data_IF_898422158000
#
_entry.id   IF_898422158000
#
_cell.length_a   1.000
_cell.length_b   1.000
_cell.length_c   1.000
_cell.angle_alpha   90.00
_cell.angle_beta   90.00
_cell.angle_gamma   90.00
#
_symmetry.space_group_name_H-M   'P 1'
#
loop_
_entity.id
_entity.type
_entity.pdbx_description
1 polymer ?
#
# COMPACT_ATOMS: atom_id res chain seq x y z
N UNK A 1 -12.73 10.05 3.23
CA UNK A 1 -12.55 8.30 3.25
C UNK A 1 -13.21 7.60 1.97
N UNK A 2 -12.78 7.49 1.12
CA UNK A 2 -13.66 6.68 0.39
C UNK A 2 -14.36 4.83 0.62
N UNK A 3 -15.45 4.93 0.38
CA UNK A 3 -16.16 3.76 1.50
C UNK A 3 -16.04 2.35 0.29
N UNK A 4 -16.00 1.14 0.52
CA UNK A 4 -16.11 0.27 0.07
C UNK A 4 -17.19 -1.19 0.97
N UNK A 5 -17.89 -1.62 0.02
CA UNK A 5 -18.63 -2.70 0.70
C UNK A 5 -17.48 -3.85 1.00
N UNK A 6 -17.92 -4.42 2.18
CA UNK A 6 -17.36 -5.38 2.84
C UNK A 6 -18.23 -6.53 2.96
N UNK A 7 -18.01 -7.81 2.79
CA UNK A 7 -18.79 -8.91 3.33
C UNK A 7 -18.21 -9.53 4.97
N UNK A 8 -19.27 -9.30 5.22
CA UNK A 8 -18.88 -9.74 7.07
C UNK A 8 -19.62 -10.95 7.67
N UNK A 9 -19.62 -12.19 7.34
CA UNK A 9 -20.35 -13.17 7.09
C UNK A 9 -21.21 -12.93 6.04
N UNK A 10 -23.10 -13.07 6.44
CA UNK A 10 -23.71 -13.14 5.31
C UNK A 10 -24.12 -12.00 4.98
N UNK A 11 -24.12 -10.54 5.83
CA UNK A 11 -24.14 -9.52 5.58
C UNK A 11 -23.16 -8.42 4.98
N UNK A 12 -23.50 -7.62 4.13
CA UNK A 12 -22.83 -6.73 3.38
C UNK A 12 -22.49 -5.15 4.28
N UNK A 13 -21.65 -4.71 4.61
CA UNK A 13 -21.29 -3.42 5.30
C UNK A 13 -20.25 -2.69 4.44
N UNK A 14 -20.49 -0.96 5.00
CA UNK A 14 -19.52 -0.77 4.49
C UNK A 14 -18.55 0.13 5.01
N UNK A 15 -17.26 0.24 4.93
CA UNK A 15 -16.36 0.50 5.14
C UNK A 15 -14.87 1.56 4.80
N UNK A 16 -14.40 2.52 5.33
CA UNK A 16 -13.82 2.80 4.57
C UNK A 16 -12.41 2.33 3.81
N UNK A 17 -12.15 2.26 2.91
CA UNK A 17 -11.31 1.83 1.99
C UNK A 17 -9.92 1.61 2.35
N UNK A 18 -9.52 2.58 3.47
CA UNK A 18 -8.15 2.05 4.30
C UNK A 18 -8.19 1.09 5.22
N UNK A 19 -9.24 1.23 6.13
CA UNK A 19 -9.66 0.25 7.20
C UNK A 19 -9.53 -0.87 6.54
N UNK A 20 -10.69 -1.48 5.46
CA UNK A 20 -10.23 -2.65 4.60
C UNK A 20 -9.42 -3.29 4.27
N UNK A 21 -7.96 -1.95 4.05
CA UNK A 21 -6.90 -2.68 3.65
C UNK A 21 -6.11 -2.65 4.96
N UNK A 22 -5.49 -2.09 5.94
CA UNK A 22 -5.48 -2.39 7.44
C UNK A 22 -5.55 -3.45 7.78
N UNK A 23 -6.66 -4.28 7.76
CA UNK A 23 -7.40 -5.04 8.14
C UNK A 23 -7.00 -6.35 7.45
N UNK A 24 -7.23 -6.29 5.94
CA UNK A 24 -6.05 -7.65 5.06
C UNK A 24 -4.75 -7.59 6.05
N UNK A 25 -3.77 -6.64 5.52
CA UNK A 25 -2.83 -6.79 6.27
C UNK A 25 -2.83 -7.12 7.76
N UNK A 26 -3.56 -6.87 8.74
CA UNK A 26 -3.63 -7.32 9.70
C UNK A 26 -3.83 -8.81 10.22
N UNK A 27 -4.65 -9.43 8.95
CA UNK A 27 -5.30 -10.89 8.79
C UNK A 27 -3.51 -11.84 8.30
N UNK A 28 -2.66 -11.05 7.55
CA UNK A 28 -1.08 -11.40 7.09
C UNK A 28 -0.20 -10.97 8.28
N UNK A 29 -0.78 -10.88 9.62
CA UNK A 29 0.65 -10.72 10.76
C UNK A 29 1.32 -9.41 10.56
N UNK A 30 0.56 -8.22 10.06
CA UNK A 30 0.99 -7.10 9.82
C UNK A 30 1.00 -6.31 11.10
N UNK A 31 1.66 -5.62 11.91
CA UNK A 31 1.38 -4.76 13.53
C UNK A 31 1.96 -3.46 13.28
N UNK A 32 2.62 -3.29 12.53
CA UNK A 32 3.80 -2.21 12.14
C UNK A 32 3.36 -1.78 11.36
N UNK A 33 2.77 -0.15 11.13
CA UNK A 33 2.03 0.12 10.00
C UNK A 33 2.75 1.66 10.40
N UNK A 34 2.82 2.62 8.99
CA UNK A 34 3.58 3.85 8.79
C UNK A 34 2.18 4.73 7.72
N UNK A 35 1.85 5.69 8.64
CA UNK A 35 0.84 5.76 7.58
C UNK A 35 1.46 7.32 6.92
N UNK A 36 1.62 7.74 5.86
CA UNK A 36 1.93 9.04 5.42
C UNK A 36 0.98 9.66 4.73
N UNK A 37 0.49 10.61 4.99
CA UNK A 37 -0.88 11.37 4.99
C UNK A 37 -0.32 13.47 4.86
N UNK A 38 -1.09 13.31 3.65
CA UNK A 38 -1.09 15.04 3.61
C UNK A 38 -2.22 15.64 3.96
N UNK A 39 -2.05 17.10 3.79
CA UNK A 39 -2.80 17.96 4.34
C UNK A 39 -4.35 17.51 3.92
N UNK A 40 -5.34 17.85 5.19
CA UNK A 40 -6.74 17.81 5.24
C UNK A 40 -7.26 16.13 5.21
N UNK A 41 -5.76 15.48 5.73
CA UNK A 41 -6.35 13.86 5.97
C UNK A 41 -6.91 13.53 7.64
N UNK A 42 -6.91 14.58 8.14
CA UNK A 42 -7.60 14.21 9.65
C UNK A 42 -8.34 12.93 10.15
N UNK A 43 -9.13 13.03 9.18
CA UNK A 43 -10.41 12.53 9.48
C UNK A 43 -9.71 11.23 8.97
N UNK A 44 -8.94 10.57 8.35
CA UNK A 44 -8.25 9.57 8.55
C UNK A 44 -7.47 9.07 9.76
N UNK A 45 -7.07 10.08 10.31
CA UNK A 45 -6.78 9.58 12.34
C UNK A 45 -7.42 9.72 12.71
N UNK A 46 -8.39 10.52 13.03
CA UNK A 46 -9.64 10.11 13.74
C UNK A 46 -10.07 8.98 13.77
N UNK A 47 -10.55 8.69 12.62
CA UNK A 47 -11.15 6.98 12.25
C UNK A 47 -10.31 5.93 12.57
N UNK A 48 -8.36 6.20 12.65
CA UNK A 48 -7.76 5.09 13.44
C UNK A 48 -7.87 5.38 15.21
N UNK A 49 -8.24 6.01 15.72
CA UNK A 49 -7.97 6.34 16.95
C UNK A 49 -9.42 5.55 17.80
N UNK A 50 -9.20 5.04 18.49
CA UNK A 50 -10.29 4.63 19.05
C UNK A 50 -11.23 5.42 19.99
N UNK A 51 -12.87 5.61 19.83
CA UNK A 51 -13.45 6.52 20.24
C UNK A 51 -14.29 5.77 20.78
N UNK A 52 -14.53 5.80 22.46
CA UNK A 52 -15.22 5.17 23.20
C UNK A 52 -16.97 5.10 22.94
N UNK A 53 -16.81 6.64 23.59
CA UNK A 53 -18.59 7.09 23.42
C UNK A 53 -18.94 6.82 21.26
N UNK A 54 -18.08 7.10 20.61
CA UNK A 54 -18.38 6.71 19.80
C UNK A 54 -19.34 4.95 19.47
N UNK A 55 -18.12 4.63 20.53
CA UNK A 55 -18.68 3.02 19.85
C UNK A 55 -19.87 2.90 20.91
N UNK A 56 -20.55 3.44 21.68
CA UNK A 56 -21.33 3.52 22.62
C UNK A 56 -22.96 3.45 22.09
N UNK A 57 -22.94 4.88 21.51
CA UNK A 57 -24.07 5.10 20.42
C UNK A 57 -24.03 4.32 19.15
N UNK A 58 -23.62 3.87 18.96
CA UNK A 58 -23.78 2.49 17.67
C UNK A 58 -24.04 1.14 18.28
N UNK A 59 -25.03 0.17 17.40
CA UNK A 59 -25.73 -0.84 17.59
C UNK A 59 -25.50 -2.20 16.60
N UNK A 60 -26.07 -2.75 17.26
CA UNK A 60 -25.86 -4.11 16.26
C UNK A 60 -23.87 -4.73 15.62
N UNK A 61 -24.47 -4.67 14.16
CA UNK A 61 -23.02 -5.69 13.64
C UNK A 61 -22.15 -4.02 13.67
N UNK A 62 -22.48 -3.02 13.38
CA UNK A 62 -21.48 -1.49 13.22
C UNK A 62 -20.98 -1.57 14.35
N UNK A 63 -21.75 -1.60 15.81
CA UNK A 63 -20.78 -1.75 16.50
C UNK A 63 -19.57 -2.84 17.42
N UNK A 64 -20.21 -4.06 16.46
CA UNK A 64 -19.53 -5.25 16.95
C UNK A 64 -17.80 -5.10 15.96
N UNK A 65 -17.95 -4.67 14.85
CA UNK A 65 -17.37 -4.27 13.53
C UNK A 65 -16.40 -3.58 14.28
N UNK A 66 -16.96 -2.02 14.45
CA UNK A 66 -16.25 -1.40 14.76
C UNK A 66 -15.34 -1.72 16.39
N UNK A 67 -15.84 -2.69 17.12
CA UNK A 67 -14.92 -2.82 18.41
C UNK A 67 -14.04 -4.24 18.33
N UNK A 68 -14.01 -5.08 16.94
CA UNK A 68 -13.26 -5.97 16.64
C UNK A 68 -11.71 -5.01 15.78
N UNK A 69 -12.32 -3.91 15.60
CA UNK A 69 -11.11 -2.99 14.80
C UNK A 69 -10.50 -2.39 15.89
N UNK A 70 -11.22 -1.46 16.29
CA UNK A 70 -10.35 -0.96 18.04
C UNK A 70 -9.20 -2.14 18.53
N UNK A 71 -9.83 -3.27 18.52
CA UNK A 71 -8.82 -4.30 19.21
C UNK A 71 -8.14 -4.75 18.64
N UNK A 72 -7.98 -4.68 17.34
CA UNK A 72 -6.89 -4.97 16.55
C UNK A 72 -5.81 -3.50 16.53
N UNK A 73 -6.78 -2.49 16.39
CA UNK A 73 -5.23 -1.13 16.64
C UNK A 73 -4.69 -1.25 17.92
N UNK A 74 -5.57 -1.20 19.35
CA UNK A 74 -4.48 -1.90 20.35
C UNK A 74 -3.84 -2.90 20.12
N UNK A 75 -3.30 -4.10 19.27
CA UNK A 75 -2.60 -4.37 19.00
C UNK A 75 -1.99 -4.68 18.08
N UNK A 76 -1.52 -3.53 17.34
CA UNK A 76 -0.61 -2.31 16.17
C UNK A 76 -0.01 -1.47 16.83
N UNK A 77 1.00 -0.88 16.00
CA UNK A 77 1.73 0.17 16.58
C UNK A 77 1.85 1.35 14.83
N UNK A 78 0.80 1.72 15.44
CA UNK A 78 0.69 2.82 14.26
C UNK A 78 1.31 4.43 14.30
N UNK A 79 2.08 4.69 13.31
CA UNK A 79 2.56 5.94 13.35
C UNK A 79 2.16 6.90 11.83
N UNK A 80 2.07 7.82 12.18
CA UNK A 80 1.39 9.08 11.38
C UNK A 80 2.91 10.09 10.62
N UNK A 81 2.97 9.89 9.71
CA UNK A 81 3.78 10.54 8.88
C UNK A 81 3.59 11.90 8.08
N UNK A 82 3.69 13.48 8.25
CA UNK A 82 2.46 14.27 7.66
C UNK A 82 3.84 14.24 6.33
N UNK A 83 3.28 14.16 5.39
CA UNK A 83 3.49 15.10 4.02
C UNK A 83 3.12 16.59 3.60
N UNK A 84 4.13 17.60 3.94
CA UNK A 84 3.97 19.04 3.87
C UNK A 84 3.83 19.33 2.54
N UNK A 85 3.96 18.72 2.00
CA UNK A 85 4.04 19.01 -0.01
C UNK A 85 3.64 17.95 -0.12
N UNK A 86 2.99 17.65 -1.55
CA UNK A 86 2.46 16.90 -2.23
C UNK A 86 3.24 16.67 -3.22
N UNK A 87 4.57 16.11 -2.99
CA UNK A 87 5.65 15.95 -4.17
C UNK A 87 5.79 14.88 -4.35
N UNK A 88 4.56 13.70 -4.39
CA UNK A 88 4.19 12.40 -4.78
C UNK A 88 4.65 11.61 -4.22
N UNK A 89 4.32 10.23 -4.87
CA UNK A 89 4.53 8.99 -4.38
C UNK A 89 5.94 8.20 -3.77
N UNK A 90 6.93 8.86 -4.35
CA UNK A 90 8.12 8.87 -4.09
C UNK A 90 8.61 9.03 -2.88
N UNK A 91 8.20 10.55 -2.88
CA UNK A 91 8.58 11.40 -1.87
C UNK A 91 7.72 11.17 -0.36
N UNK A 92 6.20 10.32 -0.26
CA UNK A 92 5.99 10.08 0.88
C UNK A 92 6.43 8.69 1.26
N UNK A 93 6.86 7.13 0.45
CA UNK A 93 8.08 6.60 0.56
C UNK A 93 9.19 6.87 1.24
N UNK A 94 9.85 8.36 0.75
CA UNK A 94 10.48 8.50 1.38
C UNK A 94 10.77 9.23 2.68
N UNK A 95 9.83 9.55 3.26
CA UNK A 95 9.48 10.45 4.49
C UNK A 95 9.39 9.23 5.90
N UNK A 96 8.92 7.96 5.32
CA UNK A 96 9.07 6.98 6.17
C UNK A 96 10.39 6.05 6.54
N UNK A 97 11.62 6.51 6.01
CA UNK A 97 13.11 6.56 6.16
C UNK A 97 13.18 5.91 8.05
N UNK A 98 12.91 7.07 8.49
CA UNK A 98 13.42 7.06 9.71
C UNK A 98 12.87 6.17 10.39
N UNK A 99 11.08 5.43 10.15
CA UNK A 99 10.88 4.57 10.87
C UNK A 99 11.29 3.64 10.31
N UNK A 100 11.10 2.88 8.97
CA UNK A 100 11.91 1.37 8.85
C UNK A 100 12.90 1.28 8.86
N UNK A 101 13.87 2.28 8.94
CA UNK A 101 15.36 2.45 9.50
C UNK A 101 15.99 1.04 8.60
N UNK A 102 16.18 -0.39 9.01
CA UNK A 102 17.31 -1.11 8.23
C UNK A 102 15.81 -2.01 7.89
N UNK A 103 14.46 -2.07 8.11
CA UNK A 103 13.82 -3.19 7.87
C UNK A 103 13.71 -3.09 6.38
N UNK A 104 12.83 -4.53 5.95
CA UNK A 104 12.24 -4.58 4.72
C UNK A 104 10.64 -4.48 4.53
N UNK A 105 10.33 -3.88 3.62
CA UNK A 105 8.78 -3.03 4.02
C UNK A 105 8.03 -3.17 3.07
N UNK A 106 6.39 -3.48 2.99
CA UNK A 106 5.86 -3.40 1.87
C UNK A 106 4.82 -1.87 1.93
N UNK A 107 4.88 -1.50 0.44
CA UNK A 107 4.11 -0.10 0.19
C UNK A 107 3.16 -0.62 -0.51
N UNK A 108 1.89 0.07 0.11
CA UNK A 108 0.38 0.06 -0.40
C UNK A 108 -0.45 1.22 -0.28
N UNK A 109 -0.61 1.80 -1.75
CA UNK A 109 -1.00 3.05 -1.87
C UNK A 109 -2.40 3.29 -0.95
N UNK A 110 -2.70 3.87 -0.05
CA UNK A 110 -4.67 3.59 0.70
C UNK A 110 -5.49 3.70 -0.08
N UNK A 111 -5.30 4.39 -1.32
CA UNK A 111 -6.63 4.37 -2.06
C UNK A 111 -7.06 3.35 -3.24
N UNK A 112 -6.42 2.25 -3.18
CA UNK A 112 -6.43 1.34 -4.20
C UNK A 112 -6.91 -0.13 -2.92
N UNK A 113 -7.50 -1.01 -3.47
CA UNK A 113 -7.34 -2.19 -2.83
C UNK A 113 -7.40 -3.70 -3.79
N UNK A 114 -6.19 -4.53 -3.50
CA UNK A 114 -6.43 -5.38 -4.54
C UNK A 114 -6.99 -6.58 -4.15
N UNK A 115 -7.94 -7.17 -5.03
CA UNK A 115 -8.70 -8.43 -4.39
C UNK A 115 -7.59 -9.79 -5.45
N UNK A 116 -7.72 -10.81 -5.08
CA UNK A 116 -7.02 -11.93 -5.79
C UNK A 116 -8.50 -13.08 -4.85
N UNK A 117 -8.12 -13.72 -5.90
CA UNK A 117 -9.19 -15.29 -5.69
C UNK A 117 -8.24 -16.13 -5.13
N UNK A 118 -7.01 -16.39 -4.87
CA UNK A 118 -6.48 -16.98 -4.21
C UNK A 118 -5.40 -16.35 -3.05
N UNK A 119 -3.70 -16.75 -3.32
CA UNK A 119 -3.18 -16.25 -2.27
C UNK A 119 -2.65 -14.44 -2.61
N UNK A 120 -3.10 -13.64 -1.50
CA UNK A 120 -2.96 -12.56 -1.43
C UNK A 120 -1.85 -11.70 -2.00
N UNK A 121 -1.51 -10.91 -2.74
CA UNK A 121 -0.48 -10.19 -3.48
C UNK A 121 0.99 -10.08 -2.55
N UNK A 122 0.42 -9.56 -1.66
CA UNK A 122 1.59 -8.69 -0.57
C UNK A 122 2.25 -10.36 -0.26
N UNK A 123 1.18 -11.53 0.02
CA UNK A 123 2.28 -12.67 0.53
C UNK A 123 2.98 -12.93 -0.42
N UNK A 124 2.35 -12.78 -1.83
CA UNK A 124 3.38 -13.56 -3.21
C UNK A 124 4.57 -12.59 -3.18
N UNK A 125 4.73 -11.76 -2.87
CA UNK A 125 5.69 -10.29 -2.87
C UNK A 125 6.81 -10.69 -2.29
N UNK A 126 6.33 -10.88 -0.48
CA UNK A 126 7.20 -11.60 0.21
C UNK A 126 7.32 -12.92 0.20
N UNK A 127 7.09 -13.98 -0.23
CA UNK A 127 7.42 -15.17 -0.89
C UNK A 127 8.42 -15.18 -1.58
N UNK A 128 8.38 -13.77 -2.94
CA UNK A 128 9.74 -13.65 -3.86
C UNK A 128 10.67 -13.43 -3.42
N UNK A 129 10.58 -12.40 -2.27
CA UNK A 129 11.87 -11.54 -1.20
C UNK A 129 12.29 -12.94 -0.86
N UNK A 130 12.06 -13.73 0.23
CA UNK A 130 12.32 -14.86 0.73
C UNK A 130 13.27 -15.52 0.05
N UNK A 131 12.57 -16.26 -1.38
CA UNK A 131 13.42 -17.03 -2.33
C UNK A 131 14.48 -16.18 -3.10
N UNK A 132 14.43 -15.06 -3.17
CA UNK A 132 15.41 -14.09 -3.56
C UNK A 132 16.15 -13.07 -2.86
N UNK A 133 17.06 -13.40 -2.27
CA UNK A 133 17.43 -13.02 -1.20
C UNK A 133 18.32 -11.49 -1.74
N UNK A 134 18.61 -11.67 -2.51
CA UNK A 134 19.60 -10.34 -3.24
C UNK A 134 18.73 -9.29 -3.99
N UNK A 135 17.57 -9.27 -3.99
CA UNK A 135 16.28 -8.53 -4.89
C UNK A 135 16.13 -7.77 -3.82
N UNK A 136 16.54 -6.21 -4.49
CA UNK A 136 15.82 -4.99 -3.10
C UNK A 136 14.49 -4.27 -3.39
N UNK A 137 13.77 -5.25 -4.57
CA UNK A 137 12.69 -4.44 -4.78
C UNK A 137 11.90 -4.97 -5.68
N UNK A 138 10.53 -5.23 -5.28
CA UNK A 138 9.53 -6.12 -6.08
C UNK A 138 8.25 -5.52 -6.56
N UNK A 139 7.92 -5.16 -7.65
CA UNK A 139 6.89 -4.30 -7.78
C UNK A 139 5.66 -5.40 -8.59
N UNK A 140 4.58 -5.29 -7.75
CA UNK A 140 3.10 -5.84 -8.50
C UNK A 140 3.00 -5.25 -9.77
N UNK A 141 2.36 -6.52 -10.90
CA UNK A 141 2.71 -6.04 -11.82
C UNK A 141 1.09 -6.42 -12.70
N UNK A 142 0.23 -5.42 -13.14
CA UNK A 142 -1.05 -6.55 -14.19
C UNK A 142 -0.85 -6.46 -15.64
N UNK A 143 -1.71 -7.10 -16.27
CA UNK A 143 -1.94 -6.89 -17.74
C UNK A 143 -2.35 -5.64 -17.93
N UNK A 144 -2.99 -4.81 -18.74
CA UNK A 144 -3.82 -3.76 -18.22
C UNK A 144 -3.95 -3.76 -20.32
N UNK A 145 -5.21 -3.29 -20.35
CA UNK A 145 -5.09 -2.30 -21.69
C UNK A 145 -5.13 -0.95 -22.25
N UNK A 146 -5.21 -0.36 -21.16
CA UNK A 146 -4.41 1.13 -21.15
C UNK A 146 -3.80 1.50 -20.70
N UNK A 147 -2.47 1.38 -20.94
CA UNK A 147 -0.72 1.77 -20.23
C UNK A 147 -0.77 2.97 -20.04
N UNK A 148 -0.95 4.29 -20.57
CA UNK A 148 -0.91 5.71 -20.51
C UNK A 148 -1.21 5.99 -18.54
N UNK A 149 -2.14 5.37 -18.34
CA UNK A 149 -2.14 5.66 -16.52
C UNK A 149 -1.39 4.92 -15.94
N UNK A 150 -0.34 4.05 -16.17
CA UNK A 150 0.60 3.51 -15.39
C UNK A 150 1.74 3.61 -15.44
N UNK A 151 2.70 3.49 -14.34
CA UNK A 151 3.92 2.80 -14.71
C UNK A 151 4.40 2.08 -15.31
N UNK A 152 5.36 1.43 -16.62
CA UNK A 152 5.27 0.83 -17.66
C UNK A 152 7.02 -0.23 -17.26
N UNK A 153 6.76 -1.23 -16.78
CA UNK A 153 8.28 -2.23 -17.22
C UNK A 153 8.46 -2.42 -18.06
N UNK A 154 10.05 -2.46 -18.48
CA UNK A 154 10.72 -3.37 -19.61
C UNK A 154 11.44 -4.46 -19.22
N UNK A 155 10.70 -5.40 -19.38
CA UNK A 155 10.90 -6.57 -18.47
C UNK A 155 11.58 -7.90 -19.21
N UNK A 156 12.43 -8.95 -18.40
CA UNK A 156 12.70 -10.08 -19.12
C UNK A 156 12.51 -11.18 -18.25
N UNK A 157 11.78 -12.05 -18.76
CA UNK A 157 10.98 -13.52 -17.96
C UNK A 157 12.08 -14.08 -17.35
N UNK A 158 11.65 -14.27 -16.27
CA UNK A 158 12.37 -15.70 -15.73
C UNK A 158 11.76 -16.39 -15.19
N UNK A 159 10.46 -17.03 -14.84
CA UNK A 159 9.47 -17.54 -15.02
C UNK A 159 8.22 -17.37 -15.32
N UNK A 160 7.33 -17.78 -14.98
CA UNK A 160 5.81 -18.21 -15.32
C UNK A 160 5.09 -16.86 -14.83
N UNK A 161 5.71 -16.44 -13.63
CA UNK A 161 4.85 -15.06 -13.09
C UNK A 161 6.07 -14.48 -12.67
N UNK A 162 6.57 -14.35 -12.94
CA UNK A 162 8.17 -13.72 -12.94
C UNK A 162 9.35 -13.00 -13.37
N UNK A 163 9.33 -12.19 -13.05
CA UNK A 163 10.53 -10.89 -14.62
C UNK A 163 11.47 -10.01 -13.79
N UNK A 164 12.62 -10.19 -14.28
CA UNK A 164 13.39 -8.62 -14.50
C UNK A 164 13.13 -7.85 -14.83
N UNK A 165 13.31 -6.39 -13.92
CA UNK A 165 12.84 -5.09 -14.29
C UNK A 165 14.24 -4.68 -14.77
N UNK A 166 13.99 -4.25 -16.44
CA UNK A 166 15.10 -3.63 -16.77
C UNK A 166 14.90 -2.03 -16.37
N UNK A 167 13.98 -1.44 -17.05
CA UNK A 167 13.92 -0.23 -16.60
C UNK A 167 12.39 0.54 -16.45
N UNK A 168 11.55 1.04 -15.79
CA UNK A 168 10.17 1.77 -15.80
C UNK A 168 10.39 3.44 -15.95
N UNK A 169 9.10 3.33 -17.31
CA UNK A 169 8.91 4.74 -18.05
C UNK A 169 7.54 5.11 -16.81
N UNK A 170 7.27 6.17 -16.42
CA UNK A 170 5.66 6.41 -16.07
C UNK A 170 4.81 7.21 -16.89
N UNK A 171 3.98 6.63 -17.46
CA UNK A 171 2.82 7.08 -18.52
C UNK A 171 3.53 7.24 -19.75
N UNK A 172 4.11 5.90 -20.03
CA UNK A 172 4.38 5.97 -21.52
C UNK A 172 4.09 6.25 -23.08
N UNK A 173 3.79 7.29 -23.95
CA UNK A 173 3.59 6.81 -25.20
C UNK A 173 4.12 6.08 -25.88
N UNK A 174 4.64 5.42 -25.96
CA UNK A 174 5.06 4.46 -26.64
C UNK A 174 5.84 2.97 -25.78
N UNK A 175 4.40 2.25 -25.42
CA UNK A 175 5.03 1.09 -23.78
C UNK A 175 5.62 0.02 -24.23
N UNK A 176 6.96 -0.47 -23.69
CA UNK A 176 7.50 -1.10 -23.88
C UNK A 176 6.58 -3.25 -23.70
N UNK A 177 6.02 -2.97 -22.93
CA UNK A 177 5.19 -4.49 -22.60
C UNK A 177 3.85 -3.92 -21.88
N UNK A 178 2.94 -5.07 -21.98
CA UNK A 178 1.87 -5.06 -21.68
C UNK A 178 1.35 -4.93 -20.03
N UNK A 179 2.42 -4.92 -19.08
CA UNK A 179 2.28 -4.71 -17.98
C UNK A 179 2.13 -3.21 -17.27
N UNK A 180 1.30 -2.76 -16.79
CA UNK A 180 0.86 -2.00 -15.84
C UNK A 180 1.58 -2.27 -14.19
N UNK A 181 2.10 -1.64 -13.90
CA UNK A 181 2.40 -1.64 -12.25
C UNK A 181 1.34 -0.81 -11.24
N UNK A 182 0.88 -1.94 -10.25
CA UNK A 182 0.06 -1.54 -9.13
C UNK A 182 0.62 -0.87 -8.13
N UNK A 183 0.14 -0.10 -7.67
CA UNK A 183 0.84 0.79 -6.13
C UNK A 183 0.83 -0.16 -4.89
N UNK A 184 1.67 -1.27 -5.35
CA UNK A 184 2.02 -2.38 -4.07
C UNK A 184 3.34 -3.09 -4.53
N UNK A 185 4.33 -2.81 -3.82
CA UNK A 185 5.69 -2.57 -3.52
C UNK A 185 6.10 -3.53 -2.32
N UNK A 186 7.35 -4.73 -2.52
CA UNK A 186 7.80 -4.98 -1.49
C UNK A 186 9.15 -3.73 -1.60
N UNK A 187 10.37 -3.72 -1.04
CA UNK A 187 11.65 -2.93 -0.80
C UNK A 187 12.03 -3.41 0.62
N UNK A 188 13.34 -3.60 0.08
CA UNK A 188 14.55 -3.35 0.90
C UNK A 188 14.87 -1.88 1.59
N UNK A 189 14.93 -1.72 2.60
CA UNK A 189 15.56 -0.05 3.00
C UNK A 189 16.69 0.64 1.94
N UNK A 190 17.45 -0.35 1.94
CA UNK A 190 18.59 0.53 0.27
C UNK A 190 17.92 1.45 -0.26
N UNK A 191 16.40 1.14 -0.88
CA UNK A 191 15.54 1.84 -1.78
C UNK A 191 15.53 3.34 -1.03
N UNK A 192 16.11 3.81 0.21
CA UNK A 192 15.64 5.05 0.45
C UNK A 192 17.23 5.65 -0.27
N UNK A 193 18.34 5.15 -0.24
CA UNK A 193 19.47 5.19 -1.14
C UNK A 193 19.22 5.86 -2.81
N UNK A 194 18.55 5.47 -3.53
CA UNK A 194 18.22 5.64 -4.58
C UNK A 194 17.27 6.64 -4.50
N UNK A 195 15.67 7.02 -4.03
CA UNK A 195 15.13 8.01 -3.86
C UNK A 195 15.52 9.14 -3.18
N UNK A 196 17.24 9.36 -2.72
CA UNK A 196 17.66 10.46 -2.39
C UNK A 196 18.07 11.28 -3.15
N UNK A 197 18.48 10.44 -4.43
CA UNK A 197 19.05 10.52 -5.54
C UNK A 197 18.65 11.27 -6.36
N UNK A 198 16.91 10.81 -6.89
CA UNK A 198 15.89 11.73 -7.52
C UNK A 198 15.86 12.98 -7.87
N UNK A 199 15.70 13.07 -8.63
CA UNK A 199 15.51 14.64 -8.92
C UNK A 199 14.20 14.49 -9.36
N UNK A 200 13.26 15.77 -8.86
CA UNK A 200 12.14 16.28 -9.51
C UNK A 200 11.63 15.94 -10.78
N UNK A 201 10.72 15.12 -11.36
CA UNK A 201 10.59 14.67 -12.83
C UNK A 201 9.84 16.27 -13.24
N UNK A 202 9.23 15.63 -14.55
CA UNK A 202 8.85 17.13 -15.66
C UNK A 202 7.27 18.02 -14.75
N UNK A 203 6.46 16.74 -13.59
CA UNK A 203 5.34 17.44 -13.37
C UNK A 203 5.96 17.87 -11.86
N UNK A 204 6.88 18.52 -11.43
CA UNK A 204 7.47 18.77 -10.06
C UNK A 204 7.27 17.47 -8.92
N UNK A 205 6.96 16.63 -9.32
CA UNK A 205 6.79 15.17 -8.33
C UNK A 205 8.20 14.11 -8.29
N UNK A 206 8.13 13.22 -7.40
CA UNK A 206 9.12 12.39 -7.08
C UNK A 206 8.14 11.08 -7.69
#
# INVERSE_FOLDING_TARGET
>A
MMPIFSNRGKKKIVLPLLQYVYEQLYSMNFRDYCFVVGREKRSIEDHFAPHETYLRDLEGNYKKTMKQFYEKLDKSHLVWINQNKPLGFGDAVKRSERYVVTEDFIVHAGDVTILSKNRHPVLRLMDVAENNPDVKAILLCKKVKDLKRYGVPTIKKLSKDLFSVQEVIEKPDKPKSEFGILPLYYFKSEIFSSLKKIKLGKGKEF
#
